data_IF_494863352004
#
_entry.id   IF_494863352004
#
_cell.length_a   1.000
_cell.length_b   1.000
_cell.length_c   1.000
_cell.angle_alpha   90.00
_cell.angle_beta   90.00
_cell.angle_gamma   90.00
#
_symmetry.space_group_name_H-M   'P 1'
#
loop_
_entity.id
_entity.type
_entity.pdbx_description
1 polymer ?
#
# COMPACT_ATOMS: atom_id res chain seq x y z
N UNK A 1 13.19 -8.43 4.23
CA UNK A 1 12.83 -8.04 3.04
C UNK A 1 11.47 -7.10 3.13
N UNK A 2 11.44 -5.93 3.15
CA UNK A 2 9.82 -4.80 2.89
C UNK A 2 8.86 -5.78 2.53
N UNK A 3 7.45 -5.95 3.12
CA UNK A 3 6.42 -6.80 2.18
C UNK A 3 6.20 -5.72 1.50
N UNK A 4 7.00 -6.33 0.29
CA UNK A 4 6.61 -5.47 -1.40
C UNK A 4 4.94 -5.34 -2.04
N UNK A 5 4.26 -5.81 -1.11
CA UNK A 5 2.69 -5.28 -1.65
C UNK A 5 2.52 -4.40 -0.72
N UNK A 6 2.87 -4.09 0.70
CA UNK A 6 2.42 -2.68 1.56
C UNK A 6 3.08 -1.68 0.36
N UNK A 7 4.45 -1.59 0.05
CA UNK A 7 4.95 -0.66 -0.63
C UNK A 7 4.27 0.00 -1.94
N UNK A 8 4.18 -0.84 -2.75
CA UNK A 8 2.92 -1.28 -3.99
C UNK A 8 2.08 0.03 -3.38
N UNK A 9 1.12 -0.81 -2.47
CA UNK A 9 0.32 0.10 -1.89
C UNK A 9 -0.07 1.65 -1.63
N UNK A 10 1.16 1.96 -0.48
CA UNK A 10 1.49 3.11 -0.19
C UNK A 10 2.08 3.96 -1.61
N UNK A 11 2.65 3.84 -2.42
CA UNK A 11 2.61 4.25 -3.41
C UNK A 11 1.42 4.53 -4.46
N UNK A 12 0.38 3.51 -4.33
CA UNK A 12 -0.53 3.78 -4.95
C UNK A 12 -1.50 4.96 -4.53
N UNK A 13 -1.58 4.87 -3.13
CA UNK A 13 -2.14 5.68 -2.30
C UNK A 13 -1.63 6.93 -1.93
N UNK A 14 -0.31 7.64 -2.44
CA UNK A 14 0.32 8.64 -2.27
C UNK A 14 0.03 9.30 -3.10
N UNK A 15 -0.70 8.64 -4.53
CA UNK A 15 -1.08 9.91 -5.28
C UNK A 15 -2.60 8.58 -6.61
N UNK A 16 -3.54 9.03 -5.55
CA UNK A 16 -4.56 8.02 -6.21
C UNK A 16 -5.37 8.80 -7.49
N UNK A 17 -5.56 7.95 -8.05
CA UNK A 17 -6.00 8.31 -9.37
C UNK A 17 -5.26 8.82 -10.43
N UNK A 18 -3.54 8.89 -10.21
CA UNK A 18 -2.33 8.70 -11.09
C UNK A 18 -2.05 7.13 -11.45
N UNK A 19 -1.23 7.30 -12.48
CA UNK A 19 -0.98 5.65 -13.17
C UNK A 19 0.47 6.23 -12.48
N UNK A 20 0.55 5.12 -12.03
CA UNK A 20 2.13 4.72 -11.36
C UNK A 20 2.73 3.48 -12.35
N UNK A 21 3.98 4.01 -13.09
CA UNK A 21 4.34 3.11 -14.11
C UNK A 21 5.00 2.05 -13.62
N UNK A 22 5.34 0.93 -14.11
CA UNK A 22 6.22 -0.23 -13.98
C UNK A 22 7.30 -0.25 -13.57
N UNK A 23 8.24 1.01 -14.36
CA UNK A 23 9.88 1.08 -13.89
C UNK A 23 9.50 2.40 -12.55
N UNK A 24 8.60 2.89 -12.20
CA UNK A 24 8.58 3.35 -10.93
C UNK A 24 8.59 2.84 -9.68
N UNK A 25 7.74 1.59 -9.87
CA UNK A 25 7.72 0.92 -8.90
C UNK A 25 8.98 -0.47 -8.62
N UNK A 26 9.18 -0.54 -10.03
CA UNK A 26 10.43 -0.73 -10.16
C UNK A 26 11.70 -0.10 -9.21
N UNK A 27 11.73 0.60 -9.88
CA UNK A 27 12.99 1.68 -8.85
C UNK A 27 12.91 1.64 -7.20
N UNK A 28 11.67 1.85 -6.98
CA UNK A 28 11.20 1.68 -5.62
C UNK A 28 11.15 0.60 -4.30
N UNK A 29 11.00 -0.76 -5.23
CA UNK A 29 10.80 -2.02 -5.20
C UNK A 29 12.37 -2.44 -4.73
N UNK A 30 13.30 -2.34 -6.41
CA UNK A 30 14.10 -3.03 -6.11
C UNK A 30 15.24 -1.86 -6.50
N UNK A 31 16.04 -1.56 -5.89
CA UNK A 31 17.63 -0.44 -5.65
C UNK A 31 18.34 -1.02 -6.97
N UNK A 32 18.95 -0.41 -7.79
CA UNK A 32 20.02 -0.67 -9.02
C UNK A 32 20.61 -2.17 -8.40
N UNK A 33 20.94 -2.74 -7.44
CA UNK A 33 21.26 -4.02 -7.49
C UNK A 33 20.75 -5.43 -7.12
N UNK A 34 19.60 -5.39 -7.33
CA UNK A 34 18.75 -6.77 -7.09
C UNK A 34 18.55 -7.59 -8.33
N UNK A 35 19.21 -8.53 -8.36
CA UNK A 35 18.31 -9.53 -9.37
C UNK A 35 17.80 -10.40 -9.22
N UNK A 36 16.41 -9.76 -9.59
CA UNK A 36 14.64 -10.70 -9.57
C UNK A 36 14.37 -11.11 -10.95
N UNK A 37 13.13 -11.74 -11.46
CA UNK A 37 12.21 -11.41 -12.37
C UNK A 37 11.27 -10.15 -11.78
N UNK A 38 11.19 -9.06 -12.27
CA UNK A 38 10.77 -7.92 -11.88
C UNK A 38 9.23 -7.77 -11.91
N UNK A 39 9.02 -8.51 -13.33
CA UNK A 39 7.76 -8.39 -13.74
C UNK A 39 6.96 -9.61 -12.82
N UNK A 40 7.11 -10.84 -12.82
CA UNK A 40 6.37 -11.83 -12.12
C UNK A 40 6.63 -11.17 -10.40
N UNK A 41 7.57 -10.68 -9.95
CA UNK A 41 7.45 -10.17 -8.41
C UNK A 41 6.86 -9.20 -8.04
N UNK A 42 6.30 -8.08 -8.91
CA UNK A 42 5.42 -6.80 -8.87
C UNK A 42 4.06 -7.44 -9.36
N UNK A 43 3.99 -8.77 -10.53
CA UNK A 43 2.52 -9.05 -10.36
C UNK A 43 1.91 -10.18 -9.32
N UNK A 44 3.02 -10.53 -8.83
CA UNK A 44 2.53 -11.68 -7.54
C UNK A 44 2.37 -10.18 -6.09
N UNK A 45 2.83 -9.28 -6.06
CA UNK A 45 3.10 -8.29 -5.06
C UNK A 45 1.21 -7.50 -5.42
N UNK A 46 1.12 -6.89 -6.81
CA UNK A 46 -0.38 -6.78 -6.99
C UNK A 46 -1.25 -7.74 -6.66
N UNK A 47 -1.04 -9.06 -6.83
CA UNK A 47 -2.30 -10.06 -7.05
C UNK A 47 -2.33 -10.38 -5.41
N UNK A 48 -1.55 -10.36 -4.59
CA UNK A 48 -1.39 -10.32 -3.30
C UNK A 48 -2.41 -9.19 -2.43
N UNK A 49 -1.96 -8.01 -2.98
CA UNK A 49 -2.93 -6.79 -2.49
C UNK A 49 -4.71 -6.73 -3.50
N UNK A 50 -5.00 -7.34 -4.19
CA UNK A 50 -6.12 -7.93 -4.51
C UNK A 50 -6.59 -8.83 -3.71
N UNK A 51 -6.19 -9.59 -3.59
CA UNK A 51 -6.73 -11.05 -2.49
C UNK A 51 -7.25 -10.16 -0.86
N UNK A 52 -6.55 -9.41 -0.50
CA UNK A 52 -6.49 -8.64 0.82
C UNK A 52 -7.62 -7.82 0.54
N UNK A 53 -7.64 -6.36 -0.29
CA UNK A 53 -8.63 -5.27 -0.73
C UNK A 53 -9.92 -6.50 -1.35
N UNK A 54 -9.98 -7.78 -1.91
CA UNK A 54 -11.44 -8.60 -2.02
C UNK A 54 -11.40 -7.62 -3.53
N UNK A 55 -10.43 -7.44 -4.46
CA UNK A 55 -10.53 -6.66 -5.17
C UNK A 55 -10.26 -7.68 -7.07
N UNK A 56 -10.82 -7.67 -8.09
CA UNK A 56 -10.00 -8.24 -8.93
C UNK A 56 -9.58 -7.50 -10.50
N UNK A 57 -8.64 -8.36 -11.08
CA UNK A 57 -8.27 -7.85 -12.61
C UNK A 57 -8.91 -7.71 -13.64
N UNK A 58 -10.48 -8.28 -13.55
CA UNK A 58 -11.65 -8.73 -14.58
C UNK A 58 -12.19 -7.07 -14.26
N UNK A 59 -12.40 -6.91 -12.81
CA UNK A 59 -13.39 -6.05 -11.76
C UNK A 59 -13.26 -5.41 -10.97
N UNK A 60 -11.87 -4.80 -11.84
CA UNK A 60 -11.13 -3.78 -10.72
C UNK A 60 -11.94 -2.43 -9.81
N UNK A 61 -12.48 -2.53 -8.69
CA UNK A 61 -13.05 -1.77 -7.58
C UNK A 61 -11.59 -0.76 -7.12
N UNK A 62 -10.65 -1.21 -7.03
CA UNK A 62 -9.86 -0.37 -6.26
C UNK A 62 -8.07 -0.18 -7.22
N UNK A 63 -7.77 -1.19 -7.79
CA UNK A 63 -6.84 -1.55 -8.23
C UNK A 63 -6.92 -1.68 -9.78
N UNK A 64 -6.40 -0.34 -10.67
CA UNK A 64 -6.96 -0.48 -11.96
C UNK A 64 -5.79 -1.50 -12.81
N UNK A 65 -5.77 -2.44 -14.20
CA UNK A 65 -4.49 -2.69 -14.35
C UNK A 65 -4.54 -1.96 -15.86
N UNK A 66 -2.99 -1.14 -16.17
CA UNK A 66 -3.58 -0.29 -17.86
C UNK A 66 -1.75 -1.28 -18.72
N UNK A 67 -2.30 -2.42 -19.11
CA UNK A 67 -1.45 -2.93 -19.96
C UNK A 67 -0.37 -2.49 -20.73
N UNK A 68 1.10 -3.11 -19.92
CA UNK A 68 2.29 -2.14 -20.63
C UNK A 68 2.62 -0.65 -20.03
N UNK A 69 1.73 -0.26 -19.13
CA UNK A 69 1.54 0.79 -18.78
C UNK A 69 2.40 0.97 -17.08
N UNK A 70 1.39 0.49 -16.49
CA UNK A 70 1.20 0.12 -14.66
C UNK A 70 0.24 0.07 -14.32
N UNK A 71 0.25 0.44 -12.94
CA UNK A 71 -0.87 0.44 -12.24
C UNK A 71 -1.72 1.49 -11.90
N UNK A 72 -3.31 1.56 -11.72
CA UNK A 72 -3.89 2.74 -10.94
C UNK A 72 -4.97 2.39 -9.90
N UNK A 73 -5.03 3.57 -8.86
CA UNK A 73 -5.64 3.06 -7.83
C UNK A 73 -6.79 4.15 -7.93
N UNK A 74 -8.29 3.54 -7.87
CA UNK A 74 -9.32 3.65 -8.34
C UNK A 74 -10.07 5.34 -6.81
N UNK A 75 -9.96 4.60 -5.73
CA UNK A 75 -10.64 5.32 -4.48
C UNK A 75 -9.52 6.39 -3.91
N UNK A 76 -10.10 7.05 -3.61
CA UNK A 76 -9.84 7.82 -2.66
C UNK A 76 -9.39 7.74 -1.25
N UNK A 77 -8.69 7.52 -0.55
CA UNK A 77 -8.55 6.92 0.99
C UNK A 77 -9.46 8.01 1.58
N UNK A 78 -10.56 7.85 2.02
CA UNK A 78 -11.34 8.76 3.14
C UNK A 78 -10.51 7.75 4.68
N UNK A 79 -9.50 8.91 5.63
CA UNK A 79 -8.79 9.05 6.42
C UNK A 79 -9.58 8.72 7.71
N UNK A 80 -10.12 7.46 7.93
CA UNK A 80 -10.90 7.70 9.41
C UNK A 80 -10.16 8.01 10.45
N UNK A 81 -10.48 9.76 10.70
CA UNK A 81 -10.34 10.19 11.92
C UNK A 81 -10.41 9.14 13.32
N UNK A 82 -9.14 9.03 14.18
CA UNK A 82 -9.87 8.22 15.10
C UNK A 82 -10.63 8.91 15.79
N UNK A 83 -11.54 8.61 16.51
CA UNK A 83 -12.55 9.22 17.15
C UNK A 83 -12.32 9.92 18.18
N UNK A 84 -11.59 11.34 18.65
CA UNK A 84 -11.28 12.43 19.68
C UNK A 84 -12.39 12.50 20.90
N UNK A 85 -12.99 11.78 21.20
CA UNK A 85 -14.40 12.57 22.64
C UNK A 85 -13.61 13.85 22.49
N UNK A 86 -14.59 14.57 22.41
CA UNK A 86 -14.09 16.05 22.57
C UNK A 86 -15.23 17.02 22.19
N UNK A 87 -16.44 17.62 22.79
CA UNK A 87 -17.84 18.79 22.30
C UNK A 87 -16.63 19.76 21.94
N UNK A 88 -17.32 20.30 21.11
CA UNK A 88 -17.06 21.64 20.82
C UNK A 88 -18.60 22.35 19.67
N UNK A 89 -19.61 22.83 19.17
CA UNK A 89 -20.30 23.40 18.36
C UNK A 89 -19.37 24.91 18.00
N UNK A 90 -20.10 25.42 16.52
CA UNK A 90 -20.94 25.35 15.88
C UNK A 90 -20.43 26.16 14.79
N UNK A 91 -21.57 26.82 13.81
CA UNK A 91 -22.05 26.36 12.47
C UNK A 91 -21.62 27.41 11.57
N UNK A 92 -21.96 27.14 9.98
CA UNK A 92 -22.68 28.16 9.35
C UNK A 92 -21.77 28.74 7.50
N UNK A 93 -22.51 28.39 6.26
CA UNK A 93 -22.59 29.10 5.12
C UNK A 93 -23.08 28.82 4.73
N UNK A 94 -24.89 28.56 4.86
CA UNK A 94 -25.91 28.10 3.72
C UNK A 94 -26.48 29.25 3.24
N UNK A 95 -25.87 30.38 2.47
CA UNK A 95 -26.42 32.16 2.26
C UNK A 95 -25.35 32.03 1.00
N UNK A 96 -25.76 31.67 -0.50
CA UNK A 96 -25.23 32.49 -1.26
C UNK A 96 -25.87 31.35 -2.90
N UNK A 97 -27.14 31.57 -3.20
CA UNK A 97 -27.57 31.47 -3.99
C UNK A 97 -29.19 31.88 -4.54
N UNK A 98 -29.63 33.05 -4.33
CA UNK A 98 -30.97 33.83 -4.18
C UNK A 98 -30.69 35.17 -4.67
N UNK A 99 -29.61 35.82 -5.19
CA UNK A 99 -29.11 37.05 -5.58
C UNK A 99 -28.64 37.25 -7.06
N UNK A 100 -29.35 36.77 -7.99
CA UNK A 100 -28.88 36.34 -9.00
C UNK A 100 -29.89 36.59 -10.23
N UNK A 101 -31.36 36.19 -10.01
CA UNK A 101 -32.34 36.84 -11.49
C UNK A 101 -32.86 37.63 -11.20
N UNK A 102 -32.80 39.02 -10.69
CA UNK A 102 -33.72 40.08 -10.75
C UNK A 102 -33.16 41.30 -11.34
N UNK A 103 -32.28 40.98 -12.41
CA UNK A 103 -31.68 42.77 -12.95
C UNK A 103 -31.53 42.16 -14.42
N UNK A 104 -32.27 41.46 -14.90
CA UNK A 104 -32.43 41.79 -16.45
C UNK A 104 -33.45 41.39 -17.25
N UNK A 105 -34.68 42.37 -16.35
CA UNK A 105 -35.52 42.54 -17.11
C UNK A 105 -36.05 44.09 -16.77
N UNK A 106 -35.60 44.66 -18.15
CA UNK A 106 -35.44 46.01 -17.92
C UNK A 106 -35.44 47.08 -19.05
N UNK A 107 -36.24 47.58 -19.37
CA UNK A 107 -35.99 48.62 -20.74
C UNK A 107 -35.53 48.45 -21.84
N UNK A 108 -36.26 48.59 -22.81
CA UNK A 108 -36.31 48.86 -24.71
C UNK A 108 -36.40 50.31 -24.39
N UNK A 109 -35.41 50.90 -25.31
CA UNK A 109 -36.21 52.30 -25.90
C UNK A 109 -35.48 52.07 -27.37
N UNK A 110 -36.17 52.14 -28.68
CA UNK A 110 -35.36 52.94 -29.70
C UNK A 110 -34.91 53.66 -30.33
N UNK A 111 -34.16 53.56 -31.59
CA UNK A 111 -34.79 54.69 -32.63
C UNK A 111 -33.17 53.78 -33.98
N UNK A 112 -34.11 53.77 -35.04
CA UNK A 112 -34.14 53.71 -36.42
C UNK A 112 -33.96 54.68 -37.52
N UNK A 113 -32.67 54.28 -38.15
CA UNK A 113 -32.61 54.81 -39.28
C UNK A 113 -31.51 54.55 -40.47
N UNK A 114 -31.72 53.83 -40.92
CA UNK A 114 -31.30 53.82 -42.13
C UNK A 114 -30.30 54.55 -43.08
N UNK A 115 -30.00 53.56 -44.79
CA UNK A 115 -29.02 53.59 -45.47
C UNK A 115 -27.44 53.84 -45.42
N UNK A 116 -27.08 53.40 -46.47
CA UNK A 116 -25.86 53.20 -47.64
C UNK A 116 -25.16 54.31 -47.36
N UNK A 117 -23.58 54.06 -47.31
CA UNK A 117 -22.58 54.20 -48.37
C UNK A 117 -21.11 52.96 -47.71
N UNK A 118 -20.50 53.06 -48.96
CA UNK A 118 -19.48 51.99 -49.37
C UNK A 118 -18.05 52.91 -48.14
N UNK A 119 -17.19 51.65 -48.24
CA UNK A 119 -15.52 51.66 -47.94
C UNK A 119 -15.30 53.29 -48.28
N UNK A 120 -14.45 53.70 -46.96
CA UNK A 120 -13.01 54.34 -47.43
C UNK A 120 -12.48 53.85 -45.94
N UNK A 121 -11.23 53.05 -46.27
CA UNK A 121 -9.93 52.81 -45.48
C UNK A 121 -9.69 54.27 -44.85
N UNK A 122 -9.93 54.42 -43.28
CA UNK A 122 -8.76 55.10 -42.54
C UNK A 122 -7.81 54.63 -41.62
N UNK A 123 -6.60 54.45 -41.69
CA UNK A 123 -5.80 53.88 -40.79
C UNK A 123 -5.68 54.10 -39.75
N UNK A 124 -6.41 53.86 -38.49
CA UNK A 124 -5.87 54.23 -37.23
C UNK A 124 -4.69 53.36 -36.73
N UNK A 125 -3.31 53.72 -36.41
CA UNK A 125 -2.53 53.54 -35.84
C UNK A 125 -3.36 53.45 -34.45
N UNK A 126 -3.01 52.40 -33.24
CA UNK A 126 -3.70 52.27 -32.04
C UNK A 126 -2.88 51.11 -31.03
N UNK A 127 -1.90 51.04 -30.83
CA UNK A 127 -1.74 50.19 -29.08
C UNK A 127 -1.92 48.70 -29.16
N UNK A 128 -0.95 47.80 -29.74
CA UNK A 128 -0.63 46.76 -29.15
C UNK A 128 0.46 47.24 -27.95
N UNK A 129 0.00 46.44 -26.42
CA UNK A 129 1.03 45.87 -25.65
C UNK A 129 0.57 46.09 -24.38
N UNK A 130 0.44 44.95 -23.51
CA UNK A 130 0.29 45.08 -22.19
C UNK A 130 -0.87 44.92 -21.33
N UNK A 131 -1.46 43.60 -21.90
CA UNK A 131 -2.32 43.20 -20.89
C UNK A 131 -2.39 41.20 -20.27
N UNK A 132 -1.53 40.95 -20.88
CA UNK A 132 -1.36 39.43 -20.39
C UNK A 132 -0.66 38.97 -19.29
N UNK A 133 0.08 39.83 -18.86
CA UNK A 133 1.51 39.67 -17.68
C UNK A 133 0.99 38.93 -16.69
N UNK A 134 -0.04 39.88 -15.97
CA UNK A 134 -0.29 39.81 -14.31
C UNK A 134 -0.84 38.06 -14.18
N UNK A 135 -1.52 37.33 -14.36
CA UNK A 135 -2.04 36.27 -14.13
C UNK A 135 -0.57 34.93 -14.00
N UNK A 136 0.19 35.18 -14.58
CA UNK A 136 1.35 34.40 -15.09
C UNK A 136 2.14 34.63 -13.87
N UNK A 137 2.09 35.90 -12.77
CA UNK A 137 3.13 36.27 -11.85
C UNK A 137 2.74 36.02 -10.86
N UNK A 138 1.61 35.88 -10.57
CA UNK A 138 0.70 34.93 -9.73
C UNK A 138 0.57 33.45 -9.09
N UNK A 139 0.64 32.89 -10.26
CA UNK A 139 0.65 31.08 -10.50
C UNK A 139 2.24 31.12 -10.32
N UNK A 140 2.68 31.69 -10.78
CA UNK A 140 4.18 31.72 -10.31
C UNK A 140 4.99 31.83 -8.39
N UNK A 141 4.06 32.86 -8.34
CA UNK A 141 4.63 32.84 -6.64
C UNK A 141 3.25 31.79 -5.94
N UNK A 142 2.31 31.18 -6.54
CA UNK A 142 1.64 30.34 -5.87
C UNK A 142 2.67 28.66 -6.36
N UNK A 143 3.06 28.41 -7.41
CA UNK A 143 4.13 26.95 -7.06
C UNK A 143 5.06 27.46 -6.42
N UNK A 144 5.94 28.84 -6.41
CA UNK A 144 7.31 28.72 -5.78
C UNK A 144 6.61 28.74 -3.73
N UNK A 145 5.45 28.99 -3.49
CA UNK A 145 5.40 29.14 -2.01
C UNK A 145 4.82 27.42 -2.05
N UNK A 146 4.08 27.21 -2.62
CA UNK A 146 3.64 25.37 -2.99
C UNK A 146 5.18 24.49 -3.30
N UNK A 147 6.29 24.78 -3.57
CA UNK A 147 7.43 24.36 -3.43
C UNK A 147 8.20 24.31 -2.01
N UNK A 148 7.62 25.58 -1.82
CA UNK A 148 8.70 26.00 -0.30
C UNK A 148 8.11 25.61 0.92
N UNK A 149 6.67 24.80 0.94
CA UNK A 149 5.98 24.04 1.42
C UNK A 149 6.07 22.87 1.42
N UNK A 150 6.32 22.87 0.00
CA UNK A 150 6.89 20.89 0.29
C UNK A 150 8.15 20.73 0.10
N UNK A 151 9.04 21.89 -0.24
CA UNK A 151 10.42 21.74 0.70
C UNK A 151 10.57 21.42 1.85
N UNK A 152 9.60 21.98 2.91
CA UNK A 152 9.81 22.35 3.87
C UNK A 152 9.41 21.15 4.73
N UNK A 153 7.81 20.76 4.54
CA UNK A 153 7.25 19.09 4.84
C UNK A 153 6.80 18.52 4.15
N UNK A 154 7.28 18.11 2.81
CA UNK A 154 7.68 16.66 2.20
C UNK A 154 7.99 16.19 3.09
N UNK A 155 7.49 14.40 2.88
CA UNK A 155 8.16 13.64 3.29
C UNK A 155 9.56 13.03 3.28
N UNK A 156 9.79 13.49 4.84
CA UNK A 156 10.77 13.62 4.98
C UNK A 156 11.42 11.78 4.91
N UNK A 157 12.14 11.11 4.57
CA UNK A 157 12.84 9.76 4.22
C UNK A 157 12.93 9.44 5.59
N UNK A 158 12.46 8.58 6.28
CA UNK A 158 13.01 7.83 7.35
C UNK A 158 14.28 7.65 7.54
N UNK A 159 14.99 7.90 8.19
CA UNK A 159 16.12 8.24 8.64
C UNK A 159 16.64 6.70 9.20
N UNK A 160 16.64 5.69 7.92
CA UNK A 160 17.14 4.48 8.63
C UNK A 160 18.38 4.52 8.83
N UNK A 161 19.22 5.88 9.12
CA UNK A 161 20.86 5.62 9.47
C UNK A 161 21.21 5.43 10.92
N UNK A 162 19.98 5.34 11.52
CA UNK A 162 20.38 5.75 13.13
C UNK A 162 19.69 3.79 13.49
N UNK A 163 19.42 3.18 12.77
CA UNK A 163 18.29 1.97 13.30
C UNK A 163 19.40 0.97 13.93
N UNK A 164 19.47 1.40 14.93
CA UNK A 164 20.13 0.20 16.44
C UNK A 164 20.01 -1.31 15.98
N UNK A 165 20.99 -2.24 15.34
CA UNK A 165 20.39 -3.36 14.90
C UNK A 165 20.79 -4.43 16.64
N UNK A 166 19.88 -4.59 16.90
CA UNK A 166 19.55 -5.65 18.78
C UNK A 166 19.64 -6.59 18.63
N UNK A 167 20.09 -7.99 18.86
CA UNK A 167 19.85 -9.08 18.77
C UNK A 167 18.59 -9.27 19.43
N UNK A 168 17.46 -10.58 18.87
CA UNK A 168 16.34 -10.64 19.37
C UNK A 168 16.30 -11.46 20.40
N UNK A 169 17.14 -12.70 20.12
CA UNK A 169 17.41 -13.61 20.90
C UNK A 169 18.77 -13.68 21.26
N UNK A 170 19.07 -14.30 22.50
CA UNK A 170 20.60 -15.04 22.75
C UNK A 170 20.52 -16.12 23.27
N UNK A 171 19.70 -17.20 22.59
CA UNK A 171 19.71 -18.11 23.13
C UNK A 171 21.05 -18.97 23.22
N UNK A 172 21.51 -20.02 23.79
CA UNK A 172 22.67 -21.33 23.48
C UNK A 172 22.05 -22.11 22.27
N UNK A 173 22.83 -22.35 21.74
CA UNK A 173 22.94 -23.63 20.55
C UNK A 173 22.59 -22.75 19.28
N UNK A 174 21.85 -23.44 18.14
CA UNK A 174 21.09 -22.76 16.70
C UNK A 174 20.03 -22.34 17.17
N UNK A 175 19.67 -21.56 16.18
CA UNK A 175 18.15 -20.61 16.18
C UNK A 175 18.43 -20.41 13.92
N UNK A 176 17.56 -20.76 13.72
CA UNK A 176 17.64 -20.89 12.23
C UNK A 176 16.08 -20.55 11.50
N UNK A 177 15.50 -20.49 10.50
CA UNK A 177 14.48 -20.30 10.08
C UNK A 177 13.24 -19.07 10.54
N UNK A 178 13.98 -17.89 10.99
CA UNK A 178 13.47 -16.87 11.34
C UNK A 178 11.91 -16.39 10.11
N UNK A 179 10.81 -15.88 10.76
CA UNK A 179 9.57 -15.05 9.95
C UNK A 179 8.43 -14.84 10.89
N UNK A 180 8.57 -13.65 10.79
CA UNK A 180 8.06 -12.44 10.88
C UNK A 180 6.31 -12.91 10.48
N UNK A 181 5.59 -12.67 12.06
CA UNK A 181 3.96 -12.56 12.05
C UNK A 181 3.80 -11.25 10.83
N UNK A 182 2.34 -11.69 10.23
CA UNK A 182 1.80 -10.64 9.51
C UNK A 182 1.86 -9.32 9.84
N UNK A 183 1.79 -8.79 10.90
CA UNK A 183 1.30 -7.66 12.51
C UNK A 183 2.56 -7.23 12.84
N UNK A 184 3.89 -8.03 12.67
CA UNK A 184 5.31 -7.48 12.75
C UNK A 184 5.64 -7.81 14.60
N UNK A 185 4.70 -8.28 14.76
CA UNK A 185 4.62 -8.12 16.35
C UNK A 185 5.38 -9.49 16.94
N UNK A 186 5.37 -10.48 16.40
CA UNK A 186 6.30 -11.80 16.76
C UNK A 186 7.07 -12.09 15.64
N UNK A 187 8.01 -13.58 15.89
CA UNK A 187 8.98 -14.12 15.19
C UNK A 187 8.64 -15.64 15.69
N UNK A 188 8.55 -16.47 14.72
CA UNK A 188 8.59 -17.72 14.65
C UNK A 188 9.53 -18.50 14.31
N UNK A 189 10.57 -19.10 14.85
CA UNK A 189 11.86 -19.47 14.43
C UNK A 189 11.94 -21.39 14.67
N UNK A 190 12.68 -21.91 14.63
CA UNK A 190 13.36 -23.23 14.90
C UNK A 190 14.66 -22.93 15.75
N UNK A 191 14.59 -23.54 16.97
CA UNK A 191 15.46 -23.86 17.92
C UNK A 191 16.23 -24.90 18.36
N UNK A 192 17.52 -25.03 18.19
CA UNK A 192 18.11 -26.62 18.68
C UNK A 192 18.77 -25.80 20.01
N UNK A 193 18.48 -26.19 21.56
CA UNK A 193 19.49 -25.95 22.52
C UNK A 193 20.99 -26.92 22.32
N UNK A 194 20.67 -27.95 22.03
CA UNK A 194 22.19 -28.76 21.51
C UNK A 194 22.25 -29.13 20.33
N UNK A 195 23.92 -29.10 19.37
CA UNK A 195 23.99 -29.70 18.44
C UNK A 195 22.99 -31.18 18.26
N UNK A 196 22.79 -31.26 17.23
CA UNK A 196 21.94 -32.46 16.97
C UNK A 196 20.75 -33.28 18.09
N UNK A 197 20.32 -32.35 18.95
CA UNK A 197 19.01 -32.54 19.47
C UNK A 197 18.13 -32.50 18.21
N UNK A 198 18.27 -31.88 17.26
CA UNK A 198 17.18 -31.52 16.21
C UNK A 198 16.15 -30.05 16.95
N UNK A 199 15.83 -29.09 15.77
CA UNK A 199 14.78 -28.22 16.15
C UNK A 199 13.63 -28.49 16.74
N UNK A 200 13.17 -27.29 17.79
CA UNK A 200 11.82 -27.46 18.01
C UNK A 200 11.31 -26.01 17.70
N UNK A 201 9.68 -25.57 17.16
CA UNK A 201 9.36 -24.68 16.83
C UNK A 201 8.60 -23.58 18.02
N UNK A 202 9.58 -22.38 17.83
CA UNK A 202 9.31 -21.28 19.09
C UNK A 202 8.77 -20.05 18.28
N UNK A 203 8.02 -19.67 19.16
CA UNK A 203 7.70 -18.24 19.00
C UNK A 203 7.74 -17.06 19.97
N UNK A 204 8.22 -15.68 19.84
CA UNK A 204 8.62 -14.56 20.55
C UNK A 204 8.43 -13.69 19.86
N UNK A 205 7.64 -12.81 21.31
CA UNK A 205 6.80 -11.38 21.00
C UNK A 205 8.48 -10.39 20.53
N UNK A 206 7.91 -9.34 20.11
CA UNK A 206 9.07 -8.51 19.41
C UNK A 206 8.73 -7.59 21.20
N UNK A 207 10.11 -7.07 22.00
CA UNK A 207 10.58 -6.55 23.02
C UNK A 207 10.04 -7.24 24.40
N UNK A 208 9.64 -8.18 24.35
CA UNK A 208 8.92 -9.64 25.46
C UNK A 208 10.37 -10.62 25.30
N UNK A 209 10.30 -10.46 26.65
CA UNK A 209 11.25 -12.02 26.76
C UNK A 209 10.26 -13.74 27.05
N UNK A 210 8.93 -13.13 26.88
CA UNK A 210 8.11 -14.58 26.57
C UNK A 210 8.50 -14.91 25.15
N UNK A 211 8.91 -16.57 25.32
CA UNK A 211 8.85 -17.44 24.33
C UNK A 211 8.00 -18.38 24.33
N UNK A 212 7.19 -18.73 23.69
CA UNK A 212 6.14 -19.91 23.16
C UNK A 212 6.71 -21.29 22.36
N UNK A 213 7.14 -22.34 23.15
CA UNK A 213 7.32 -23.41 22.12
C UNK A 213 5.69 -24.14 22.02
N UNK A 214 5.84 -24.64 19.80
CA UNK A 214 5.09 -25.17 19.33
C UNK A 214 5.03 -26.59 19.50
N UNK A 215 5.91 -27.27 19.19
CA UNK A 215 6.20 -28.42 18.77
C UNK A 215 6.57 -29.24 20.31
N UNK A 216 6.55 -30.54 20.31
CA UNK A 216 6.88 -31.66 21.29
C UNK A 216 7.59 -32.30 20.86
N UNK A 217 7.74 -32.76 19.76
CA UNK A 217 8.70 -33.25 19.16
C UNK A 217 9.66 -33.11 18.27
N UNK A 218 11.30 -33.11 18.67
CA UNK A 218 11.94 -32.00 17.82
C UNK A 218 12.66 -32.95 16.25
N UNK A 219 12.64 -32.10 15.46
CA UNK A 219 13.05 -32.62 14.12
C UNK A 219 14.72 -32.16 13.78
N UNK A 220 15.12 -33.01 12.48
CA UNK A 220 16.48 -32.76 12.47
C UNK A 220 16.61 -31.02 11.49
N UNK A 221 15.03 -30.55 11.04
CA UNK A 221 14.74 -29.50 9.88
C UNK A 221 13.41 -29.42 10.39
N UNK A 222 13.22 -27.82 10.26
CA UNK A 222 11.99 -27.23 10.52
C UNK A 222 11.57 -26.05 10.15
N UNK A 223 10.70 -25.92 9.03
CA UNK A 223 11.04 -24.16 8.09
C UNK A 223 9.23 -24.27 8.48
N UNK A 224 8.89 -22.79 9.34
CA UNK A 224 7.51 -21.94 9.24
C UNK A 224 6.84 -21.25 8.16
N UNK A 225 5.91 -21.05 8.40
CA UNK A 225 5.20 -19.67 8.06
C UNK A 225 4.34 -19.39 8.17
N UNK A 226 3.93 -17.87 8.82
CA UNK A 226 1.96 -17.76 9.09
C UNK A 226 1.44 -17.52 8.24
N UNK A 227 0.10 -17.89 8.81
CA UNK A 227 -0.67 -17.44 7.63
C UNK A 227 -1.04 -15.98 7.49
N UNK A 228 -1.76 -15.76 6.67
CA UNK A 228 -1.91 -14.21 6.62
C UNK A 228 -3.12 -13.64 7.63
N UNK A 229 -3.61 -14.58 8.47
CA UNK A 229 -4.55 -13.82 9.08
C UNK A 229 -4.24 -13.82 10.77
N UNK A 230 -2.34 -14.32 10.69
CA UNK A 230 -1.67 -14.34 12.02
C UNK A 230 -2.33 -15.42 12.67
N UNK A 231 -3.22 -16.17 12.53
CA UNK A 231 -3.71 -17.15 13.89
C UNK A 231 -3.21 -18.18 14.00
N UNK A 232 -2.33 -18.31 12.79
CA UNK A 232 -1.80 -19.99 12.56
C UNK A 232 -0.32 -19.64 11.78
N UNK A 233 0.38 -21.34 12.43
CA UNK A 233 1.46 -21.17 11.63
C UNK A 233 1.74 -22.28 10.84
N UNK A 234 1.94 -22.66 9.36
CA UNK A 234 2.65 -24.01 8.88
C UNK A 234 3.90 -24.03 9.21
N UNK A 235 3.88 -25.26 9.55
CA UNK A 235 5.21 -25.77 8.90
C UNK A 235 5.89 -27.21 8.57
N UNK A 236 6.80 -27.21 7.65
CA UNK A 236 7.75 -28.53 7.29
C UNK A 236 8.61 -28.98 7.78
N UNK A 237 8.29 -30.39 8.59
CA UNK A 237 9.57 -31.38 8.87
C UNK A 237 9.99 -32.09 8.19
N UNK A 238 11.61 -32.44 7.93
CA UNK A 238 11.69 -33.66 7.11
C UNK A 238 12.08 -34.67 8.48
N UNK A 239 11.79 -35.72 8.76
CA UNK A 239 11.89 -36.83 9.59
C UNK A 239 11.76 -38.48 9.10
N UNK A 240 12.75 -39.15 8.86
CA UNK A 240 12.88 -40.33 7.96
C UNK A 240 11.41 -40.85 8.68
N UNK A 241 10.33 -41.28 7.86
CA UNK A 241 8.74 -41.39 8.37
C UNK A 241 7.96 -41.02 9.35
N UNK A 242 8.18 -39.54 9.14
CA UNK A 242 7.28 -38.86 9.77
C UNK A 242 7.75 -37.19 9.52
N UNK A 243 7.47 -37.27 7.62
CA UNK A 243 8.00 -35.89 7.25
C UNK A 243 6.53 -35.78 6.49
N UNK A 244 6.28 -34.09 6.62
CA UNK A 244 5.05 -33.40 5.78
C UNK A 244 5.26 -31.86 6.58
N UNK A 245 4.07 -31.31 6.03
CA UNK A 245 3.51 -30.08 6.34
C UNK A 245 2.29 -30.08 7.54
N UNK A 246 2.96 -29.17 8.40
CA UNK A 246 1.85 -29.34 9.95
C UNK A 246 1.35 -27.95 9.93
N UNK A 247 0.26 -28.18 10.26
CA UNK A 247 -0.06 -26.49 11.09
C UNK A 247 -0.61 -26.12 12.63
N UNK A 248 -0.23 -25.51 13.22
CA UNK A 248 -0.76 -25.50 14.78
C UNK A 248 -1.58 -23.45 14.64
N UNK A 249 -2.81 -24.21 15.56
CA UNK A 249 -3.49 -22.57 15.94
C UNK A 249 -2.37 -21.91 17.20
N UNK A 250 -2.28 -20.60 17.37
CA UNK A 250 -1.86 -19.90 17.93
C UNK A 250 -3.05 -19.27 19.15
N UNK A 251 -4.12 -19.51 18.62
CA UNK A 251 -5.37 -18.98 19.59
C UNK A 251 -6.27 -20.18 20.19
N UNK A 252 -5.91 -21.24 20.16
CA UNK A 252 -6.19 -22.97 20.61
C UNK A 252 -5.12 -23.62 21.27
N UNK A 253 -5.70 -24.54 22.99
CA UNK A 253 -4.28 -25.11 23.29
C UNK A 253 -3.63 -26.45 22.47
N UNK A 254 -3.17 -27.53 22.49
CA UNK A 254 -2.15 -28.07 22.59
C UNK A 254 -2.20 -28.85 20.95
N UNK A 255 -2.04 -28.38 19.74
CA UNK A 255 -1.13 -29.02 18.68
C UNK A 255 -2.61 -30.37 18.43
N UNK A 256 -3.48 -29.67 17.50
CA UNK A 256 -4.62 -30.97 16.41
C UNK A 256 -3.78 -31.20 15.52
N UNK A 257 -3.17 -32.34 15.02
CA UNK A 257 -2.31 -33.16 14.36
C UNK A 257 -3.49 -33.38 12.99
N UNK A 258 -3.47 -31.99 12.09
CA UNK A 258 -4.09 -32.07 10.31
C UNK A 258 -2.80 -32.65 9.45
N UNK A 259 -3.22 -33.95 9.34
CA UNK A 259 -2.52 -34.45 8.03
C UNK A 259 -3.18 -34.48 7.11
N UNK A 260 -2.56 -33.72 5.86
CA UNK A 260 -3.34 -33.65 4.61
C UNK A 260 -3.25 -34.94 4.01
N UNK A 261 -4.49 -35.05 3.39
CA UNK A 261 -4.85 -36.58 2.90
C UNK A 261 -3.74 -37.27 1.55
N UNK A 262 -3.36 -38.15 2.14
CA UNK A 262 -1.63 -39.05 1.12
C UNK A 262 -2.81 -39.01 -0.19
N UNK A 263 -2.04 -39.17 -0.95
CA UNK A 263 -2.75 -39.74 -2.96
C UNK A 263 -3.18 -40.93 -2.62
N UNK A 264 -4.57 -40.66 -3.04
CA UNK A 264 -5.15 -42.15 -2.76
C UNK A 264 -4.56 -43.37 -3.78
N UNK A 265 -4.70 -44.43 -2.82
CA UNK A 265 -4.87 -45.67 -3.11
C UNK A 265 -6.26 -45.53 -4.24
N UNK A 266 -6.10 -46.10 -5.80
CA UNK A 266 -7.13 -46.73 -6.03
C UNK A 266 -7.84 -47.40 -5.64
N UNK A 267 -9.08 -46.92 -5.70
CA UNK A 267 -9.94 -47.75 -5.28
C UNK A 267 -11.24 -48.56 -6.60
N UNK A 268 -10.26 -50.08 -7.25
CA UNK A 268 -10.77 -50.67 -8.15
C UNK A 268 -12.65 -50.81 -8.00
N UNK A 269 -13.03 -50.09 -9.52
CA UNK A 269 -14.35 -50.43 -9.55
C UNK A 269 -14.59 -51.94 -10.11
N UNK A 270 -15.59 -52.51 -9.31
CA UNK A 270 -16.38 -53.63 -10.25
C UNK A 270 -17.02 -53.30 -10.93
#
# INVERSE_FOLDING_TARGET
MPNQSFVVLSMLLARPGDLITREELRQQLWPSDTFVDYDQSLNAAVNRLRNVLGDTAEKPRFIETLPRRGYRFLVTPEIAEGKSRGNGAAPGLRRQRQAREQLQSGFSESVETDDRRKAQVHKSKNHRGRRVLMPAAVAGIFLMLAALVWLRWGPREPNLSSAKVVPFTSLPGQEVAPTFSPDGSQIAFAWSSNLGQGFDLYVKTVGSERMLKLTDRPSPWISPAWSPDGTQIAFARWRQGDGGIFMVPLLAGPSEDWRAPGPGTSRSCK
#
